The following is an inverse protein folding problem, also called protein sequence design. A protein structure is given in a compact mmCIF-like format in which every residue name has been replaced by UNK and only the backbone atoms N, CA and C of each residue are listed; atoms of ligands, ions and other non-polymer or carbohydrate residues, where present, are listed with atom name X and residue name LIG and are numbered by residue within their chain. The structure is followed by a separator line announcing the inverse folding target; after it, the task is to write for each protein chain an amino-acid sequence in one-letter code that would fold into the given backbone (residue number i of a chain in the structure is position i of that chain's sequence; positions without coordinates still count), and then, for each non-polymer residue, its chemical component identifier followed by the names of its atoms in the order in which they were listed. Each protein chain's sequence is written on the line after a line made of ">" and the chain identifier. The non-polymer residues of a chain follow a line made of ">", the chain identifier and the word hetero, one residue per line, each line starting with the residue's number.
data_IF_196834383673
#
_entry.id   IF_196834383673
#
_cell.length_a   1.000
_cell.length_b   1.000
_cell.length_c   1.000
_cell.angle_alpha   90.00
_cell.angle_beta   90.00
_cell.angle_gamma   90.00
#
_symmetry.space_group_name_H-M   'P 1'
#
loop_
_entity.id
_entity.type
_entity.pdbx_description
1 polymer ?
#
# COMPACT_ATOMS: atom_id res chain seq x y z
N UNK A 1 18.12 4.53 -4.14
CA UNK A 1 17.93 3.64 -2.85
C UNK A 1 19.41 2.38 -2.40
N UNK A 2 19.32 2.49 -1.11
CA UNK A 2 20.42 1.28 -0.77
C UNK A 2 19.59 0.26 -0.51
N UNK A 3 19.74 -1.32 -0.56
CA UNK A 3 19.51 -2.19 -0.22
C UNK A 3 20.72 -3.22 0.13
N UNK A 4 20.18 -4.12 1.32
CA UNK A 4 20.92 -5.06 1.95
C UNK A 4 20.63 -6.85 1.38
N UNK A 5 21.01 -7.77 0.04
CA UNK A 5 20.32 -8.59 -0.55
C UNK A 5 20.75 -9.71 0.17
N UNK A 6 19.41 -10.36 0.64
CA UNK A 6 19.46 -11.62 1.88
C UNK A 6 18.99 -10.98 3.56
N UNK A 7 18.96 -9.73 3.61
CA UNK A 7 18.76 -9.08 4.88
C UNK A 7 17.12 -9.62 5.52
N UNK A 8 16.20 -10.07 4.75
CA UNK A 8 14.78 -10.51 5.08
C UNK A 8 14.91 -11.74 6.18
N UNK A 9 16.37 -12.56 5.63
CA UNK A 9 16.32 -14.05 6.77
C UNK A 9 17.20 -13.27 7.46
N UNK A 10 17.43 -12.23 8.37
CA UNK A 10 18.30 -12.15 9.88
C UNK A 10 17.45 -12.27 10.87
N UNK A 11 16.03 -12.08 10.49
CA UNK A 11 15.35 -12.38 12.01
C UNK A 11 15.05 -11.11 12.68
N UNK A 12 15.47 -10.52 12.37
CA UNK A 12 15.62 -9.02 13.20
C UNK A 12 15.64 -7.65 12.06
N UNK A 13 15.51 -6.40 12.85
CA UNK A 13 15.66 -5.13 12.01
C UNK A 13 17.00 -4.68 12.17
N UNK A 14 17.38 -3.86 11.08
CA UNK A 14 18.80 -3.28 10.93
C UNK A 14 19.27 -2.55 12.54
N UNK A 15 20.53 -2.62 12.78
CA UNK A 15 21.26 -2.26 14.10
C UNK A 15 22.23 -1.33 13.12
N UNK A 16 22.16 0.17 13.35
CA UNK A 16 22.85 1.31 12.85
C UNK A 16 24.68 1.14 12.76
N UNK A 17 24.89 0.39 14.73
CA UNK A 17 26.21 0.60 14.60
C UNK A 17 26.87 -0.99 14.12
N UNK A 18 26.01 -1.98 14.37
CA UNK A 18 26.75 -3.63 14.12
C UNK A 18 26.32 -3.60 12.36
N UNK A 19 25.64 -3.19 11.57
CA UNK A 19 25.56 -3.44 10.70
C UNK A 19 25.90 -2.31 9.22
N UNK A 20 26.38 -0.94 9.83
CA UNK A 20 27.15 -0.31 9.31
C UNK A 20 28.32 -0.59 7.54
N UNK A 21 28.43 -1.96 8.16
CA UNK A 21 29.60 -2.87 7.20
C UNK A 21 28.77 -3.87 5.95
N UNK A 22 27.34 -3.71 6.33
CA UNK A 22 26.85 -4.68 5.64
C UNK A 22 26.83 -4.32 4.18
N UNK A 23 26.08 -5.03 3.41
CA UNK A 23 26.65 -5.39 2.07
C UNK A 23 25.56 -4.64 1.50
N UNK A 24 25.69 -2.54 1.39
CA UNK A 24 24.56 -2.00 1.24
C UNK A 24 24.66 -1.95 -0.39
N UNK A 25 23.95 -2.11 -1.41
CA UNK A 25 24.17 -1.86 -2.76
C UNK A 25 23.03 -0.67 -3.46
N UNK A 26 23.76 0.08 -4.04
CA UNK A 26 22.50 1.23 -4.37
C UNK A 26 22.06 0.27 -5.68
N UNK A 27 20.55 0.33 -5.51
CA UNK A 27 19.68 0.10 -6.50
C UNK A 27 19.97 1.06 -7.88
N UNK A 28 20.74 0.87 -8.72
CA UNK A 28 20.67 1.76 -10.13
C UNK A 28 20.03 1.54 -11.08
N UNK A 29 19.14 2.23 -11.81
CA UNK A 29 18.22 2.19 -12.80
C UNK A 29 17.76 3.11 -13.66
N UNK A 30 17.83 3.16 -14.94
CA UNK A 30 17.19 4.43 -16.02
C UNK A 30 15.56 4.90 -15.28
N UNK A 31 14.81 5.66 -15.56
CA UNK A 31 13.83 5.66 -15.47
C UNK A 31 12.72 4.69 -15.78
N UNK A 32 11.50 4.95 -15.40
CA UNK A 32 10.67 3.28 -15.70
C UNK A 32 11.07 2.36 -15.19
N UNK A 33 12.58 1.90 -14.46
CA UNK A 33 12.58 1.02 -13.69
C UNK A 33 11.86 0.70 -12.38
N UNK A 34 11.10 -0.43 -12.39
CA UNK A 34 10.34 -0.93 -10.58
C UNK A 34 11.50 -1.20 -9.99
N UNK A 35 11.70 -1.36 -8.65
CA UNK A 35 12.41 -2.09 -7.71
C UNK A 35 10.99 -2.88 -6.62
N UNK A 36 11.07 -3.93 -6.87
CA UNK A 36 10.09 -5.04 -5.78
C UNK A 36 10.67 -4.97 -4.78
N UNK A 37 10.22 -4.88 -3.76
CA UNK A 37 11.37 -5.14 -2.42
C UNK A 37 9.93 -5.40 -1.60
N UNK A 38 10.49 -6.87 -0.93
CA UNK A 38 9.86 -7.60 0.12
C UNK A 38 9.82 -6.94 1.04
N UNK A 39 8.76 -7.16 2.34
CA UNK A 39 9.03 -5.99 2.95
C UNK A 39 9.88 -6.15 4.39
N UNK A 40 10.85 -7.07 4.24
CA UNK A 40 11.89 -7.00 5.40
C UNK A 40 12.80 -6.71 4.88
N UNK A 41 12.75 -6.63 3.51
CA UNK A 41 14.64 -6.18 2.99
C UNK A 41 15.17 -4.95 3.72
N UNK A 42 16.47 -4.89 4.21
CA UNK A 42 16.52 -3.75 4.92
C UNK A 42 17.08 -2.57 3.68
N UNK A 43 16.78 -1.55 3.32
CA UNK A 43 16.52 -0.46 2.69
C UNK A 43 16.95 0.78 3.10
N UNK A 44 17.27 1.97 2.47
CA UNK A 44 17.23 3.14 2.36
C UNK A 44 17.44 4.25 1.51
N UNK A 45 16.94 5.58 1.55
CA UNK A 45 16.81 6.18 0.81
C UNK A 45 17.65 6.71 -0.09
N UNK A 46 19.42 6.35 0.53
CA UNK A 46 20.63 6.80 -0.03
C UNK A 46 21.14 8.66 0.01
N UNK A 47 22.23 8.99 0.11
CA UNK A 47 22.38 10.51 0.15
C UNK A 47 22.57 10.86 -1.73
N UNK A 48 21.51 12.18 -1.56
CA UNK A 48 21.53 12.63 -3.02
C UNK A 48 22.66 13.30 -2.59
N UNK A 49 23.93 13.33 -3.39
CA UNK A 49 25.78 14.33 -3.92
C UNK A 49 25.38 15.22 -5.18
N UNK A 50 23.85 15.18 -5.42
CA UNK A 50 24.26 16.21 -6.79
C UNK A 50 23.06 17.35 -6.18
N UNK A 51 23.14 18.37 -7.44
CA UNK A 51 21.96 19.56 -7.27
C UNK A 51 21.00 19.42 -8.14
N UNK A 52 20.22 17.98 -8.53
CA UNK A 52 19.29 17.64 -9.14
C UNK A 52 18.18 16.70 -8.61
N UNK A 53 17.09 16.79 -8.72
CA UNK A 53 16.08 15.93 -7.83
C UNK A 53 16.14 14.66 -8.80
N UNK A 54 15.87 13.67 -7.73
CA UNK A 54 15.42 12.40 -8.03
C UNK A 54 13.69 12.28 -7.51
N UNK A 55 13.57 11.77 -8.29
CA UNK A 55 11.71 11.77 -8.16
C UNK A 55 11.50 9.97 -8.41
N UNK A 56 10.71 9.67 -7.41
CA UNK A 56 10.71 8.06 -7.41
C UNK A 56 8.72 7.89 -7.17
N UNK A 57 8.54 7.29 -7.45
CA UNK A 57 6.65 6.94 -6.89
C UNK A 57 7.07 5.46 -6.13
N UNK A 58 6.55 5.38 -5.13
CA UNK A 58 6.70 4.23 -3.77
C UNK A 58 4.98 4.01 -3.76
N UNK A 59 4.43 2.36 -3.87
CA UNK A 59 3.33 2.20 -3.78
C UNK A 59 3.85 1.11 -3.04
N UNK A 60 3.19 0.52 -1.86
CA UNK A 60 2.90 -0.62 -0.73
C UNK A 60 2.28 -1.59 -0.87
N UNK A 61 2.03 -2.61 -1.06
CA UNK A 61 0.99 -3.79 -0.65
C UNK A 61 1.25 -4.46 0.54
N UNK A 62 -0.04 -4.53 0.82
CA UNK A 62 0.02 -5.35 2.09
C UNK A 62 -1.29 -6.40 1.72
N UNK A 63 -1.10 -7.39 2.78
CA UNK A 63 -1.90 -8.93 2.36
C UNK A 63 -3.67 -7.79 3.24
N UNK A 64 -4.12 -8.73 2.51
CA UNK A 64 -5.70 -7.99 2.94
C UNK A 64 -6.28 -8.29 4.49
N UNK A 65 -5.95 -8.53 4.98
CA UNK A 65 -5.87 -8.56 6.66
C UNK A 65 -5.30 -7.15 7.05
N UNK A 66 -4.32 -6.54 6.58
CA UNK A 66 -3.92 -5.33 7.09
C UNK A 66 -4.24 -3.60 6.36
N UNK A 67 -4.59 -2.91 7.18
CA UNK A 67 -5.01 -1.79 6.96
C UNK A 67 -3.99 -0.92 6.05
N UNK A 68 -4.75 -0.73 4.88
CA UNK A 68 -3.74 0.63 3.88
C UNK A 68 -3.25 1.62 4.48
N UNK A 69 -2.00 2.02 4.08
CA UNK A 69 -1.98 3.26 4.27
C UNK A 69 -2.90 4.31 4.33
N UNK A 70 -2.97 4.61 2.91
CA UNK A 70 -3.93 5.33 2.34
C UNK A 70 -5.26 4.51 2.17
N UNK A 71 -6.20 5.86 2.39
CA UNK A 71 -7.70 5.38 2.42
C UNK A 71 -8.21 5.79 0.84
N UNK A 72 -8.14 5.02 -0.07
CA UNK A 72 -8.67 4.81 -1.07
C UNK A 72 -9.91 5.16 -1.91
N UNK A 73 -10.89 4.52 -0.59
CA UNK A 73 -11.99 4.91 -0.83
C UNK A 73 -12.70 6.21 -0.59
N UNK A 74 -11.84 7.28 0.04
CA UNK A 74 -12.33 8.11 0.34
C UNK A 74 -11.50 9.05 -0.60
N UNK A 75 -10.18 8.89 -0.57
CA UNK A 75 -9.11 10.25 -1.30
C UNK A 75 -8.96 10.06 -2.34
N UNK A 76 -9.42 8.85 -3.39
CA UNK A 76 -9.18 9.15 -4.69
C UNK A 76 -10.67 9.78 -5.76
N UNK A 77 -9.95 10.40 -6.77
CA UNK A 77 -10.83 11.28 -7.03
C UNK A 77 -12.28 10.17 -7.57
N UNK A 78 -13.10 10.95 -7.86
CA UNK A 78 -14.36 10.14 -8.63
C UNK A 78 -14.41 9.97 -9.66
N UNK A 79 -13.59 10.58 -10.49
CA UNK A 79 -13.09 10.37 -12.48
C UNK A 79 -12.56 9.46 -12.58
N UNK A 80 -11.26 9.18 -11.00
CA UNK A 80 -10.46 8.08 -11.39
C UNK A 80 -11.18 6.81 -11.17
N UNK A 81 -12.03 6.49 -10.02
CA UNK A 81 -12.62 5.44 -9.32
C UNK A 81 -13.51 4.98 -10.77
N UNK A 82 -14.25 5.96 -11.32
CA UNK A 82 -14.76 5.62 -12.77
C UNK A 82 -13.90 4.92 -13.86
N UNK A 83 -12.88 5.51 -14.17
CA UNK A 83 -11.80 4.87 -15.16
C UNK A 83 -11.40 3.39 -14.61
N UNK A 84 -11.39 3.53 -13.19
CA UNK A 84 -10.70 2.18 -13.32
C UNK A 84 -10.88 0.62 -13.49
N UNK A 85 -10.00 -0.23 -13.93
CA UNK A 85 -10.19 -1.26 -13.97
C UNK A 85 -10.88 -2.16 -12.89
N UNK A 86 -11.80 -2.92 -12.78
CA UNK A 86 -11.82 -4.23 -11.75
C UNK A 86 -10.85 -4.79 -10.55
N UNK A 87 -9.88 -4.65 -11.52
CA UNK A 87 -8.03 -5.72 -10.47
C UNK A 87 -7.73 -4.21 -9.81
N UNK A 88 -7.87 -2.97 -10.33
CA UNK A 88 -7.38 -1.87 -9.25
C UNK A 88 -8.71 -1.22 -8.32
N UNK A 89 -9.64 -1.35 -8.80
CA UNK A 89 -10.74 -1.34 -7.72
C UNK A 89 -10.44 -2.22 -6.52
N UNK A 90 -10.43 -3.71 -6.76
CA UNK A 90 -9.87 -4.68 -5.67
C UNK A 90 -9.25 -3.98 -5.18
N UNK A 91 -7.70 -3.55 -5.68
CA UNK A 91 -6.47 -3.22 -4.82
C UNK A 91 -6.97 -2.21 -3.96
N UNK A 92 -7.76 -1.34 -4.28
CA UNK A 92 -7.84 0.07 -3.63
C UNK A 92 -8.83 0.07 -2.61
N UNK A 93 -9.52 -1.74 -2.58
CA UNK A 93 -10.49 -2.15 -1.41
C UNK A 93 -12.15 -2.11 -1.76
N UNK A 94 -12.45 -1.35 -3.05
CA UNK A 94 -13.80 -2.09 -3.15
C UNK A 94 -13.88 -3.52 -2.98
N UNK A 95 -13.34 -4.07 -3.19
CA UNK A 95 -13.15 -5.44 -3.29
C UNK A 95 -13.63 -5.93 -1.88
N UNK A 96 -14.60 -6.74 -1.15
CA UNK A 96 -14.33 -7.20 0.57
C UNK A 96 -13.71 -8.17 0.41
N UNK A 97 -12.85 -8.08 0.98
CA UNK A 97 -11.88 -9.44 1.87
C UNK A 97 -12.39 -10.05 2.45
N UNK A 98 -12.15 -11.69 2.62
CA UNK A 98 -13.39 -12.70 3.27
C UNK A 98 -12.79 -13.46 4.29
N UNK A 99 -11.04 -13.26 4.44
CA UNK A 99 -10.80 -14.26 5.37
C UNK A 99 -10.66 -15.70 5.66
N UNK A 100 -10.60 -16.24 6.42
CA UNK A 100 -10.05 -17.42 6.30
C UNK A 100 -11.69 -17.64 7.70
N UNK A 101 -12.67 -17.99 7.50
CA UNK A 101 -13.57 -18.57 8.03
C UNK A 101 -14.96 -17.35 7.49
N UNK A 102 -15.03 -16.60 6.52
CA UNK A 102 -16.37 -16.11 6.39
C UNK A 102 -17.17 -17.35 5.29
N UNK A 103 -18.43 -17.44 6.07
CA UNK A 103 -19.41 -18.33 6.26
C UNK A 103 -21.11 -17.70 5.34
N UNK A 104 -20.57 -16.72 5.24
CA UNK A 104 -22.01 -15.73 4.65
C UNK A 104 -21.50 -14.64 3.46
N UNK A 105 -22.24 -14.32 2.69
CA UNK A 105 -22.24 -13.50 1.66
C UNK A 105 -21.00 -13.31 0.90
N UNK A 106 -20.39 -13.39 -0.22
CA UNK A 106 -19.22 -13.57 -0.89
C UNK A 106 -19.10 -12.31 -1.97
N UNK A 107 -17.65 -12.10 -1.28
CA UNK A 107 -16.73 -11.35 -2.41
C UNK A 107 -17.64 -9.61 -3.16
N UNK A 108 -18.30 -9.47 -1.94
CA UNK A 108 -19.04 -7.90 -2.52
C UNK A 108 -18.78 -7.03 -2.96
N UNK A 109 -18.83 -6.31 -4.01
CA UNK A 109 -18.24 -5.06 -4.55
C UNK A 109 -19.03 -3.61 -3.39
N UNK A 110 -18.23 -3.23 -2.80
CA UNK A 110 -18.80 -1.97 -2.15
C UNK A 110 -18.44 -0.77 -3.62
N UNK A 111 -19.61 0.29 -2.71
CA UNK A 111 -19.59 1.45 -3.97
C UNK A 111 -19.20 2.51 -2.79
N UNK A 112 -18.89 3.87 -2.96
CA UNK A 112 -18.95 5.09 -2.54
C UNK A 112 -20.41 5.28 -2.24
N UNK A 113 -20.50 6.02 -0.55
CA UNK A 113 -21.73 6.42 -0.41
C UNK A 113 -22.46 7.08 -1.16
N UNK A 114 -23.28 7.72 -1.86
CA UNK A 114 -23.84 9.03 -2.49
C UNK A 114 -24.20 9.60 -1.99
N UNK A 115 -24.98 9.18 -0.78
CA UNK A 115 -25.72 10.16 0.23
C UNK A 115 -25.21 9.84 1.88
N UNK A 116 -24.77 10.36 2.68
CA UNK A 116 -25.06 10.24 3.77
C UNK A 116 -26.35 9.82 4.54
N UNK A 117 -27.04 9.07 4.99
CA UNK A 117 -28.11 8.74 5.07
C UNK A 117 -29.09 9.60 6.08
N UNK A 118 -28.36 10.88 6.35
CA UNK A 118 -29.01 11.72 6.82
C UNK A 118 -29.22 11.52 8.48
N UNK A 119 -29.73 12.56 9.18
CA UNK A 119 -29.86 11.73 10.98
C UNK A 119 -30.85 11.25 10.35
N UNK A 120 -30.77 9.55 11.19
CA UNK A 120 -31.70 9.18 11.16
C UNK A 120 -33.41 9.26 12.18
N UNK A 121 -34.43 9.73 11.89
CA UNK A 121 -35.54 9.53 12.78
C UNK A 121 -35.97 8.28 13.17
N UNK A 122 -36.24 8.14 14.47
CA UNK A 122 -37.52 6.91 14.43
C UNK A 122 -38.98 7.22 13.93
N UNK A 123 -39.27 6.05 13.37
CA UNK A 123 -40.86 6.45 12.72
C UNK A 123 -41.92 6.59 14.11
N UNK A 124 -42.42 7.45 14.03
CA UNK A 124 -43.78 7.87 15.19
C UNK A 124 -44.27 6.70 15.45
N UNK A 125 -44.87 5.87 15.99
CA UNK A 125 -45.57 4.78 16.52
C UNK A 125 -46.88 5.28 16.50
N UNK A 126 -47.99 5.01 15.31
CA UNK A 126 -49.39 5.28 15.78
C UNK A 126 -50.17 4.60 16.39
#
# INVERSE_FOLDING_TARGET
>A
TLVVPGSHLSGRQPDHDLDSSANWVPAMAPAGTVLALEGRVWHSTGVNNTNRYRTGLTINFCAPQFRQQENFLLGTLPEVVEEASPELLALMGFKAWQGYGGYENHGQWVKRGEYALGELVPEQQT
#
